data_IF_528806560458
#
_entry.id   IF_528806560458
#
_cell.length_a   1.000
_cell.length_b   1.000
_cell.length_c   1.000
_cell.angle_alpha   90.00
_cell.angle_beta   90.00
_cell.angle_gamma   90.00
#
_symmetry.space_group_name_H-M   'P 1'
#
loop_
_entity.id
_entity.type
_entity.pdbx_description
1 polymer ?
#
# COMPACT_ATOMS: atom_id res chain seq x y z
N UNK A 1 -19.98 -3.63 7.54
CA UNK A 1 -18.38 -4.66 7.44
C UNK A 1 -18.06 -5.19 8.04
N UNK A 2 -17.79 -6.21 8.37
CA UNK A 2 -16.73 -7.16 9.84
C UNK A 2 -14.96 -6.61 9.03
N UNK A 3 -14.31 -5.90 9.99
CA UNK A 3 -12.48 -5.95 9.40
C UNK A 3 -11.89 -6.56 10.52
N UNK A 4 -10.98 -7.19 10.32
CA UNK A 4 -9.94 -8.04 11.70
C UNK A 4 -9.12 -7.46 11.30
N UNK A 5 -8.31 -6.91 12.77
CA UNK A 5 -7.19 -5.86 12.73
C UNK A 5 -6.59 -6.90 13.59
N UNK A 6 -5.13 -7.30 13.64
CA UNK A 6 -4.02 -8.08 13.86
C UNK A 6 -2.64 -7.32 13.32
N UNK A 7 -1.46 -7.23 14.23
CA UNK A 7 -0.39 -6.90 14.33
C UNK A 7 0.93 -7.63 15.05
N UNK A 8 1.46 -7.76 14.84
CA UNK A 8 3.05 -8.08 15.24
C UNK A 8 2.61 -9.87 15.40
N UNK A 9 3.13 -10.09 14.18
CA UNK A 9 2.81 -11.93 14.25
C UNK A 9 4.03 -12.61 14.54
N UNK A 10 5.06 -11.70 13.98
CA UNK A 10 6.45 -12.50 14.31
C UNK A 10 6.64 -13.64 13.93
N UNK A 11 6.57 -14.08 12.66
CA UNK A 11 7.40 -15.55 11.94
C UNK A 11 8.83 -15.69 12.19
N UNK A 12 9.15 -16.58 13.09
CA UNK A 12 10.79 -16.51 13.62
C UNK A 12 11.39 -17.91 13.06
N UNK A 13 12.18 -17.69 11.72
CA UNK A 13 13.15 -18.70 11.38
C UNK A 13 14.82 -18.91 11.85
N UNK A 14 14.49 -20.05 11.90
CA UNK A 14 14.53 -21.29 11.40
C UNK A 14 12.72 -21.92 12.06
N UNK A 15 12.37 -21.60 13.33
CA UNK A 15 11.48 -22.23 14.00
C UNK A 15 10.12 -22.88 13.68
N UNK A 16 9.90 -21.25 12.86
CA UNK A 16 8.56 -21.05 11.71
C UNK A 16 8.45 -22.27 10.93
N UNK A 17 9.34 -22.78 10.90
CA UNK A 17 9.54 -23.26 9.02
C UNK A 17 9.28 -25.17 9.61
N UNK A 18 9.05 -25.67 10.86
CA UNK A 18 8.72 -26.61 11.28
C UNK A 18 7.78 -26.33 12.31
N UNK A 19 6.37 -27.19 12.12
CA UNK A 19 5.09 -26.66 13.15
C UNK A 19 5.36 -27.38 14.84
N UNK A 20 5.94 -28.36 14.42
CA UNK A 20 6.54 -29.17 16.02
C UNK A 20 7.69 -28.36 17.04
N UNK A 21 8.59 -27.72 15.99
CA UNK A 21 9.40 -26.58 16.61
C UNK A 21 9.00 -25.44 16.86
N UNK A 22 7.93 -25.14 16.39
CA UNK A 22 7.63 -23.60 16.18
C UNK A 22 6.70 -23.09 17.68
N UNK A 23 7.47 -22.66 18.69
CA UNK A 23 6.66 -22.36 20.10
C UNK A 23 5.75 -21.46 20.23
N UNK A 24 5.04 -20.82 18.93
CA UNK A 24 4.23 -20.02 18.84
C UNK A 24 2.87 -19.85 18.25
N UNK A 25 3.31 -21.64 16.77
CA UNK A 25 2.02 -22.11 16.39
C UNK A 25 1.07 -22.44 17.10
N UNK A 26 1.03 -23.13 18.53
CA UNK A 26 -0.29 -22.76 19.55
C UNK A 26 -1.29 -21.88 19.44
N UNK A 27 -0.34 -20.85 19.72
CA UNK A 27 -1.48 -19.06 20.19
C UNK A 27 -1.91 -19.13 18.75
N UNK A 28 -0.92 -18.67 17.26
CA UNK A 28 -2.13 -18.69 16.06
C UNK A 28 -3.36 -19.90 15.86
N UNK A 29 -2.86 -20.96 16.63
CA UNK A 29 -4.30 -22.36 15.93
C UNK A 29 -5.01 -22.00 17.32
N UNK A 30 -5.15 -21.20 18.04
CA UNK A 30 -5.97 -20.82 19.14
C UNK A 30 -6.50 -19.65 18.29
N UNK A 31 -5.75 -18.81 18.03
CA UNK A 31 -6.48 -17.81 17.34
C UNK A 31 -7.52 -17.67 16.25
N UNK A 32 -7.14 -18.81 15.05
CA UNK A 32 -7.50 -19.25 14.24
C UNK A 32 -9.10 -19.87 14.44
N UNK A 33 -8.99 -20.82 15.30
CA UNK A 33 -10.31 -21.51 15.79
C UNK A 33 -11.20 -20.60 16.66
N UNK A 34 -10.93 -19.59 17.63
CA UNK A 34 -11.62 -18.19 18.32
C UNK A 34 -12.20 -17.43 16.89
N UNK A 35 -11.64 -16.98 15.73
CA UNK A 35 -11.74 -16.08 14.59
C UNK A 35 -12.78 -17.25 13.91
N UNK A 36 -12.48 -18.54 13.70
CA UNK A 36 -13.79 -19.09 13.09
C UNK A 36 -15.43 -19.10 13.68
N UNK A 37 -15.28 -19.42 15.27
CA UNK A 37 -16.10 -19.37 15.98
C UNK A 37 -16.88 -17.88 15.99
N UNK A 38 -16.51 -16.78 15.97
CA UNK A 38 -16.43 -15.08 15.92
C UNK A 38 -17.14 -14.87 14.26
N UNK A 39 -16.26 -15.85 13.19
CA UNK A 39 -17.17 -15.67 11.53
C UNK A 39 -18.40 -16.31 12.35
N UNK A 40 -18.86 -17.18 12.42
CA UNK A 40 -19.75 -18.10 12.74
C UNK A 40 -20.84 -16.89 13.31
N UNK A 41 -20.85 -16.32 13.96
CA UNK A 41 -21.79 -15.28 14.31
C UNK A 41 -21.63 -14.09 14.28
N UNK A 42 -20.48 -13.56 13.32
CA UNK A 42 -20.76 -12.03 13.03
C UNK A 42 -21.16 -12.20 11.67
N UNK A 43 -20.81 -13.47 11.04
CA UNK A 43 -20.53 -13.29 9.13
C UNK A 43 -19.11 -12.94 8.58
N UNK A 44 -18.75 -13.27 7.34
CA UNK A 44 -17.92 -13.21 6.99
C UNK A 44 -16.67 -11.92 7.11
N UNK A 45 -15.59 -11.69 7.36
CA UNK A 45 -14.75 -10.96 7.25
C UNK A 45 -14.45 -9.98 6.02
N UNK A 46 -14.83 -8.93 5.75
CA UNK A 46 -15.06 -7.98 4.67
C UNK A 46 -13.57 -7.21 4.38
N UNK A 47 -12.80 -7.41 5.35
CA UNK A 47 -11.43 -6.98 5.04
C UNK A 47 -10.21 -7.47 6.61
N UNK A 48 -9.15 -7.47 5.89
CA UNK A 48 -7.76 -8.24 7.32
C UNK A 48 -6.97 -7.00 7.03
N UNK A 49 -6.59 -6.04 8.27
CA UNK A 49 -5.75 -5.33 8.30
C UNK A 49 -4.89 -5.81 8.98
N UNK A 50 -3.50 -5.67 9.12
CA UNK A 50 -1.84 -6.30 9.25
C UNK A 50 -1.03 -4.98 9.46
N UNK A 51 -1.16 -4.69 10.93
CA UNK A 51 -0.59 -3.89 11.42
C UNK A 51 1.02 -3.33 11.54
N UNK A 52 1.44 -4.73 10.94
CA UNK A 52 3.17 -4.89 10.45
C UNK A 52 3.49 -5.94 11.45
N UNK A 53 5.27 -6.01 11.35
CA UNK A 53 5.66 -6.87 12.18
C UNK A 53 5.30 -8.25 11.83
N UNK A 54 5.00 -8.88 10.60
CA UNK A 54 4.88 -10.03 9.69
C UNK A 54 6.02 -11.10 10.17
N UNK A 55 6.86 -10.79 9.79
CA UNK A 55 8.29 -11.40 9.82
C UNK A 55 9.12 -10.80 11.35
N UNK A 56 10.19 -11.38 11.92
CA UNK A 56 10.78 -11.31 13.21
C UNK A 56 12.68 -11.17 12.43
N UNK A 57 12.76 -10.82 11.75
CA UNK A 57 13.87 -10.04 10.93
C UNK A 57 13.84 -10.17 9.78
N UNK A 58 12.73 -9.63 9.11
CA UNK A 58 12.61 -9.68 7.50
C UNK A 58 13.56 -10.85 6.59
N UNK A 59 13.18 -12.33 7.19
CA UNK A 59 14.05 -13.71 6.35
C UNK A 59 12.89 -13.75 5.48
N UNK A 60 13.22 -14.06 4.43
CA UNK A 60 12.09 -14.79 3.25
C UNK A 60 11.49 -15.50 3.34
N UNK A 61 12.06 -16.61 3.98
CA UNK A 61 11.67 -18.06 5.26
C UNK A 61 10.24 -17.28 5.92
N UNK A 62 10.61 -16.99 7.13
CA UNK A 62 9.36 -16.38 7.49
C UNK A 62 8.27 -15.67 6.78
N UNK A 63 8.49 -15.17 5.78
CA UNK A 63 7.23 -14.48 4.94
C UNK A 63 6.71 -15.97 4.18
N UNK A 64 7.58 -16.86 3.48
CA UNK A 64 6.84 -17.76 2.95
C UNK A 64 5.93 -18.39 3.97
N UNK A 65 5.85 -19.11 4.94
CA UNK A 65 5.67 -19.22 6.22
C UNK A 65 4.24 -18.49 6.39
N UNK A 66 4.31 -17.08 6.94
CA UNK A 66 3.25 -16.11 6.72
C UNK A 66 2.42 -15.98 5.83
N UNK A 67 2.68 -15.99 4.36
CA UNK A 67 1.71 -16.79 3.31
C UNK A 67 0.92 -17.73 3.29
N UNK A 68 1.16 -18.65 3.82
CA UNK A 68 0.92 -20.04 4.25
C UNK A 68 -0.32 -19.57 5.36
N UNK A 69 -0.08 -18.87 6.83
CA UNK A 69 -0.98 -18.87 7.56
C UNK A 69 -1.90 -17.72 6.90
N UNK A 70 -1.47 -16.49 6.17
CA UNK A 70 -2.42 -15.83 5.95
C UNK A 70 -3.52 -16.16 4.82
N UNK A 71 -2.87 -17.29 4.10
CA UNK A 71 -3.61 -18.05 3.29
C UNK A 71 -5.08 -18.86 3.93
N UNK A 72 -4.84 -19.33 5.30
CA UNK A 72 -5.37 -19.90 5.89
C UNK A 72 -6.87 -18.81 6.56
N UNK A 73 -6.49 -17.87 6.92
CA UNK A 73 -6.77 -16.46 7.90
C UNK A 73 -8.16 -16.53 6.85
N UNK A 74 -7.32 -16.05 5.68
CA UNK A 74 -8.63 -15.61 4.54
C UNK A 74 -9.66 -16.76 3.97
N UNK A 75 -9.25 -17.64 3.97
CA UNK A 75 -10.02 -19.15 4.00
C UNK A 75 -11.21 -18.99 5.21
N UNK A 76 -10.74 -19.01 6.09
CA UNK A 76 -11.14 -18.94 7.73
C UNK A 76 -12.24 -18.07 7.60
N UNK A 77 -11.56 -16.62 7.58
CA UNK A 77 -12.36 -15.54 7.59
C UNK A 77 -13.60 -15.40 6.32
N UNK A 78 -13.32 -15.84 5.38
CA UNK A 78 -13.89 -15.75 4.18
C UNK A 78 -13.90 -14.08 3.73
N UNK A 79 -12.65 -13.99 3.75
CA UNK A 79 -12.40 -12.15 3.58
C UNK A 79 -11.25 -12.68 2.06
N UNK A 80 -11.80 -12.12 1.04
CA UNK A 80 -11.22 -12.17 -0.36
C UNK A 80 -9.58 -11.31 0.45
N UNK A 81 -8.79 -12.27 -0.84
CA UNK A 81 -7.24 -11.59 -0.98
C UNK A 81 -7.05 -10.31 -1.41
N UNK A 82 -7.97 -9.78 -2.07
CA UNK A 82 -7.59 -8.24 -2.84
C UNK A 82 -8.21 -7.66 -1.95
N UNK A 83 -8.95 -7.95 -0.33
CA UNK A 83 -9.26 -7.01 0.59
C UNK A 83 -8.18 -7.41 2.03
N UNK A 84 -6.72 -8.18 2.20
CA UNK A 84 -5.88 -7.76 3.06
C UNK A 84 -4.64 -6.93 2.87
N UNK A 85 -4.85 -6.15 3.26
CA UNK A 85 -3.80 -5.10 3.56
C UNK A 85 -2.97 -4.69 4.53
N UNK A 86 -1.55 -4.54 4.37
CA UNK A 86 -0.60 -5.20 5.24
C UNK A 86 0.28 -3.60 5.31
N UNK A 87 1.08 -3.25 6.25
CA UNK A 87 2.16 -2.38 6.34
C UNK A 87 3.62 -2.80 6.67
N UNK A 88 4.71 -2.14 6.84
CA UNK A 88 6.07 -2.70 7.05
C UNK A 88 5.85 -2.08 8.50
N UNK A 89 6.29 -3.17 9.32
CA UNK A 89 6.99 -3.21 10.83
C UNK A 89 8.90 -3.07 11.32
N UNK A 90 9.11 -2.73 12.06
CA UNK A 90 9.93 -2.20 12.28
C UNK A 90 11.32 -4.00 12.54
N UNK A 91 10.33 -5.07 12.36
CA UNK A 91 11.05 -6.01 12.51
C UNK A 91 10.61 -6.60 10.95
N UNK A 92 10.12 -6.36 10.43
CA UNK A 92 9.78 -6.03 8.49
C UNK A 92 11.13 -5.57 7.88
N UNK A 93 12.09 -4.77 8.46
CA UNK A 93 12.90 -4.53 8.10
C UNK A 93 14.68 -5.25 8.31
N UNK A 94 15.08 -5.55 7.30
CA UNK A 94 16.44 -6.24 7.42
C UNK A 94 17.48 -5.88 7.94
N UNK A 95 17.43 -5.49 9.25
CA UNK A 95 18.98 -4.66 10.05
C UNK A 95 20.56 -5.04 9.16
N UNK A 96 20.32 -6.08 9.04
CA UNK A 96 21.77 -6.81 8.38
C UNK A 96 22.15 -6.34 6.85
N UNK A 97 20.87 -5.89 5.57
CA UNK A 97 21.40 -5.26 5.32
C UNK A 97 21.50 -3.84 5.40
N UNK A 98 21.06 -3.10 6.64
CA UNK A 98 21.35 -2.05 6.89
C UNK A 98 22.30 -1.79 7.75
N UNK A 99 23.36 -3.18 8.75
CA UNK A 99 24.49 -3.44 9.59
C UNK A 99 25.55 -3.26 7.97
N UNK A 100 25.54 -3.83 7.45
CA UNK A 100 26.30 -4.14 6.54
C UNK A 100 26.59 -3.21 5.13
N UNK A 101 25.64 -1.89 5.21
CA UNK A 101 26.13 -0.99 4.22
C UNK A 101 26.30 0.57 4.81
N UNK A 102 27.34 0.88 4.70
CA UNK A 102 27.67 2.30 5.22
C UNK A 102 26.75 3.40 4.46
N UNK A 103 26.36 2.83 3.17
CA UNK A 103 25.77 3.64 2.23
C UNK A 103 24.50 4.34 2.82
N UNK A 104 23.98 3.13 3.03
CA UNK A 104 22.62 3.23 3.80
C UNK A 104 22.27 3.78 4.70
N UNK A 105 23.44 3.24 5.63
CA UNK A 105 23.12 4.39 7.22
C UNK A 105 23.60 5.77 6.87
N UNK A 106 24.56 6.30 5.97
CA UNK A 106 24.73 7.34 5.62
C UNK A 106 23.15 8.24 5.01
N UNK A 107 22.53 7.49 4.05
CA UNK A 107 21.19 7.85 3.95
C UNK A 107 20.71 8.41 5.14
N UNK A 108 20.57 7.34 6.14
CA UNK A 108 19.19 7.49 6.89
C UNK A 108 19.73 8.53 7.93
N UNK A 109 21.27 8.44 8.12
CA UNK A 109 21.70 9.27 8.79
C UNK A 109 21.43 10.91 8.59
N UNK A 110 21.80 11.11 7.39
CA UNK A 110 21.67 12.28 6.43
C UNK A 110 20.22 12.93 7.06
N UNK A 111 19.19 12.14 6.62
CA UNK A 111 17.85 12.75 7.14
C UNK A 111 17.37 12.78 8.76
N UNK A 112 17.81 11.74 9.68
CA UNK A 112 17.29 11.81 10.95
C UNK A 112 18.46 13.25 11.49
N UNK A 113 20.03 13.22 11.34
CA UNK A 113 20.17 14.69 11.53
C UNK A 113 20.14 15.49 11.47
N UNK A 114 19.56 15.95 10.07
CA UNK A 114 18.66 16.96 9.76
C UNK A 114 17.39 17.54 10.34
N UNK A 115 17.45 18.74 11.02
CA UNK A 115 16.24 19.31 11.67
C UNK A 115 14.91 18.93 11.11
N UNK A 116 13.99 19.45 12.17
CA UNK A 116 12.65 18.64 11.52
C UNK A 116 12.33 19.44 10.74
N UNK A 117 12.17 20.93 10.99
CA UNK A 117 11.83 21.87 10.02
C UNK A 117 12.52 21.77 8.78
N UNK A 118 13.88 21.10 8.09
CA UNK A 118 14.10 20.87 6.97
C UNK A 118 13.96 19.35 6.75
N UNK A 119 13.58 18.16 7.30
CA UNK A 119 14.07 17.17 7.43
C UNK A 119 13.30 16.49 6.15
N UNK A 120 11.77 17.09 5.94
CA UNK A 120 10.92 16.62 5.11
C UNK A 120 11.59 16.87 3.64
N UNK A 121 11.97 18.10 3.36
CA UNK A 121 12.79 18.36 2.09
C UNK A 121 13.89 17.64 2.03
N UNK A 122 14.80 17.31 2.97
CA UNK A 122 15.76 16.34 2.99
C UNK A 122 15.47 15.13 2.47
N UNK A 123 14.50 14.41 3.39
CA UNK A 123 13.51 13.10 3.03
C UNK A 123 13.21 12.72 1.05
N UNK A 124 13.16 14.12 1.12
CA UNK A 124 12.39 14.39 -0.42
C UNK A 124 13.79 14.12 -1.64
N UNK A 125 14.79 14.84 -1.09
CA UNK A 125 16.13 14.90 -1.75
C UNK A 125 16.30 13.51 -1.98
N UNK A 126 16.41 12.43 -0.81
CA UNK A 126 16.68 11.37 -0.84
C UNK A 126 16.26 10.49 -1.63
N UNK A 127 14.66 10.12 -1.64
CA UNK A 127 13.68 9.81 -1.87
C UNK A 127 13.77 9.87 -3.71
N UNK A 128 13.86 11.12 -4.25
CA UNK A 128 13.78 11.87 -5.65
C UNK A 128 15.31 11.17 -6.47
N UNK A 129 16.28 10.95 -5.87
CA UNK A 129 17.64 10.26 -6.24
C UNK A 129 17.55 8.98 -6.17
N UNK A 130 17.95 8.61 -7.27
CA UNK A 130 17.71 7.24 -8.08
C UNK A 130 18.30 6.03 -7.07
N UNK A 131 19.67 7.07 -6.90
CA UNK A 131 20.37 5.66 -5.97
C UNK A 131 20.40 6.20 -4.25
N UNK A 132 19.97 7.04 -4.03
CA UNK A 132 19.67 6.94 -2.78
C UNK A 132 18.38 7.11 -2.47
N UNK A 133 17.67 7.05 -2.80
CA UNK A 133 16.20 6.37 -2.68
C UNK A 133 16.00 4.67 -2.63
N UNK A 134 16.88 4.47 -3.49
CA UNK A 134 16.93 2.97 -3.58
C UNK A 134 17.86 2.10 -2.58
N UNK A 135 18.34 2.90 -1.75
CA UNK A 135 18.95 2.36 -0.86
C UNK A 135 18.30 2.46 0.43
N UNK A 136 17.50 3.48 0.69
CA UNK A 136 16.60 3.55 1.44
C UNK A 136 15.82 2.82 1.89
N UNK A 137 15.28 2.30 1.00
CA UNK A 137 14.10 0.89 0.43
C UNK A 137 15.02 -0.06 0.99
N UNK A 138 16.11 -0.67 0.59
CA UNK A 138 16.61 -1.63 0.25
C UNK A 138 16.31 -3.15 1.08
N UNK A 139 16.17 -2.24 2.32
CA UNK A 139 16.29 -3.01 3.65
C UNK A 139 14.46 -3.47 3.78
N UNK A 140 13.53 -2.65 2.80
CA UNK A 140 12.28 -3.89 2.95
C UNK A 140 11.86 -3.98 1.10
N UNK A 141 13.24 -4.41 1.05
CA UNK A 141 12.80 -5.66 -0.19
C UNK A 141 12.06 -7.21 0.22
N UNK A 142 12.68 -7.84 1.27
CA UNK A 142 11.94 -8.84 1.33
C UNK A 142 10.38 -8.74 1.54
N UNK A 143 10.22 -7.67 2.45
CA UNK A 143 8.67 -7.35 2.59
C UNK A 143 7.92 -6.67 1.55
N UNK A 144 8.73 -6.10 0.69
CA UNK A 144 7.79 -5.62 -0.92
C UNK A 144 7.60 -7.14 -1.64
N UNK A 145 8.33 -7.79 -1.69
CA UNK A 145 8.19 -9.03 -2.28
C UNK A 145 6.75 -9.98 -1.57
N UNK A 146 6.94 -9.63 -0.06
CA UNK A 146 5.71 -10.28 0.32
C UNK A 146 4.57 -9.51 0.01
N UNK A 147 4.51 -8.15 0.03
CA UNK A 147 3.38 -7.47 -0.04
C UNK A 147 2.89 -6.98 -1.54
N UNK A 148 3.47 -7.64 -2.34
CA UNK A 148 2.90 -7.60 -3.53
C UNK A 148 1.79 -7.95 -3.89
N UNK A 149 1.38 -9.24 -3.55
CA UNK A 149 0.37 -10.02 -4.09
C UNK A 149 -0.92 -9.05 -3.21
N UNK A 150 -0.85 -8.28 -2.48
CA UNK A 150 -1.61 -7.40 -1.67
C UNK A 150 -1.60 -6.00 -1.99
N UNK A 151 -0.88 -5.35 -3.09
CA UNK A 151 -0.77 -4.42 -3.69
C UNK A 151 -0.42 -3.08 -3.13
N UNK A 152 0.28 -3.89 -1.63
CA UNK A 152 0.76 -2.85 -0.27
C UNK A 152 2.43 -2.58 -0.45
N UNK A 153 2.74 -2.60 -1.44
CA UNK A 153 4.22 -2.05 -1.63
C UNK A 153 5.04 -0.86 -1.88
N UNK A 154 5.95 -0.56 -0.93
CA UNK A 154 6.51 0.86 -0.87
C UNK A 154 7.74 0.93 -1.82
N UNK A 155 7.78 2.44 -2.77
CA UNK A 155 9.15 2.73 -3.59
C UNK A 155 8.86 3.85 -3.15
N UNK A 156 10.53 4.13 -3.86
CA UNK A 156 10.72 5.68 -3.18
C UNK A 156 10.07 6.80 -3.87
N UNK A 157 9.59 6.49 -4.92
CA UNK A 157 7.99 7.13 -5.61
C UNK A 157 6.82 7.14 -5.19
N UNK A 158 6.82 6.07 -4.00
CA UNK A 158 5.14 6.27 -3.80
C UNK A 158 5.71 5.01 -1.91
N UNK A 159 6.23 5.79 -1.39
CA UNK A 159 6.89 5.58 0.17
C UNK A 159 5.35 5.33 1.27
N UNK A 160 4.60 5.00 0.75
CA UNK A 160 3.29 4.97 1.33
C UNK A 160 2.00 4.07 0.26
N UNK A 161 1.04 3.71 0.45
CA UNK A 161 -0.05 3.13 -0.61
C UNK A 161 -1.56 3.80 0.20
N UNK A 162 -2.57 3.66 -0.48
CA UNK A 162 -3.99 3.90 -0.08
C UNK A 162 -4.89 2.95 -0.90
N UNK A 163 -5.30 2.60 -0.51
CA UNK A 163 -6.64 1.78 -1.25
C UNK A 163 -8.39 1.55 -0.56
N UNK A 164 -9.08 1.73 -1.99
CA UNK A 164 -10.42 2.17 -1.38
C UNK A 164 -11.41 1.09 -1.19
N UNK A 165 -12.28 0.65 -0.34
CA UNK A 165 -13.25 -0.36 -0.19
C UNK A 165 -14.66 0.06 -0.46
N UNK A 166 -15.33 -0.58 -0.93
CA UNK A 166 -17.24 -0.08 -0.97
C UNK A 166 -17.48 -0.33 0.70
N UNK A 167 -17.72 0.22 1.21
CA UNK A 167 -19.38 0.43 2.08
C UNK A 167 -20.26 0.50 1.82
N UNK A 168 -21.03 0.23 2.53
CA UNK A 168 -22.71 0.09 2.25
C UNK A 168 -23.41 1.72 1.96
N UNK A 169 -24.54 1.98 1.46
CA UNK A 169 -24.48 3.09 0.56
C UNK A 169 -24.07 3.80 0.08
N UNK A 170 -23.29 3.73 -0.83
CA UNK A 170 -22.29 4.01 -1.81
C UNK A 170 -21.57 4.95 -1.13
N UNK A 171 -20.94 4.80 0.07
CA UNK A 171 -19.65 4.73 1.03
C UNK A 171 -18.25 4.47 1.07
N UNK A 172 -16.99 4.76 0.73
CA UNK A 172 -16.01 4.46 0.54
C UNK A 172 -15.24 4.24 1.61
N UNK A 173 -14.50 3.07 2.18
CA UNK A 173 -13.45 3.64 3.00
C UNK A 173 -12.13 3.78 2.42
N UNK A 174 -11.14 4.69 2.61
CA UNK A 174 -10.11 4.74 1.93
C UNK A 174 -9.13 4.21 3.56
N UNK A 175 -8.30 3.13 2.87
CA UNK A 175 -7.22 2.88 4.09
C UNK A 175 -5.90 3.26 3.60
N UNK A 176 -5.05 4.01 4.01
CA UNK A 176 -4.14 4.49 4.18
C UNK A 176 -2.82 3.70 4.81
N UNK A 177 -2.04 2.93 4.15
CA UNK A 177 -1.11 2.13 4.50
C UNK A 177 -0.08 2.80 4.51
N UNK A 178 0.26 3.53 5.90
CA UNK A 178 1.59 4.67 6.56
C UNK A 178 3.24 3.63 6.62
N UNK A 179 4.12 4.78 6.13
CA UNK A 179 5.30 3.97 6.32
C UNK A 179 5.87 4.64 7.45
N UNK A 180 6.29 3.85 8.85
CA UNK A 180 6.56 4.55 9.92
C UNK A 180 8.21 4.51 9.95
N UNK A 181 8.68 2.78 8.94
CA UNK A 181 9.82 2.55 9.15
C UNK A 181 11.27 2.71 8.21
N UNK A 182 10.94 3.98 7.61
CA UNK A 182 11.75 4.44 6.80
C UNK A 182 13.65 4.57 7.71
N UNK A 183 13.55 5.35 8.61
CA UNK A 183 14.68 5.25 9.62
C UNK A 183 14.90 3.87 10.25
N UNK A 184 14.01 3.05 10.63
CA UNK A 184 13.88 1.92 11.55
C UNK A 184 14.99 1.28 11.50
N UNK A 185 15.55 0.69 12.19
CA UNK A 185 17.31 -0.03 12.07
C UNK A 185 18.10 0.84 11.96
N UNK A 186 18.62 1.76 12.17
CA UNK A 186 19.53 2.38 12.00
C UNK A 186 20.86 2.05 12.54
N UNK A 187 22.06 1.91 11.72
CA UNK A 187 23.26 1.41 12.45
C UNK A 187 22.99 0.11 12.59
N UNK A 188 21.71 -1.03 12.53
CA UNK A 188 21.37 -2.31 12.83
C UNK A 188 20.96 -2.61 13.95
N UNK A 189 20.77 -1.04 14.22
CA UNK A 189 20.07 -1.35 15.96
C UNK A 189 18.42 -1.32 16.37
N UNK A 190 18.56 -1.72 17.52
CA UNK A 190 16.61 -1.41 18.14
C UNK A 190 16.19 0.23 17.84
N UNK A 191 14.83 0.74 17.16
CA UNK A 191 14.20 1.71 17.37
C UNK A 191 13.93 2.35 18.96
N UNK A 192 14.39 3.53 19.10
CA UNK A 192 13.58 4.06 20.61
C UNK A 192 12.62 5.21 20.07
N UNK A 193 11.73 5.20 21.24
CA UNK A 193 10.97 5.99 21.05
C UNK A 193 11.03 7.39 20.91
N UNK A 194 10.18 8.21 19.84
CA UNK A 194 10.54 9.40 19.58
C UNK A 194 11.63 9.54 18.85
N UNK A 195 12.06 8.50 18.06
CA UNK A 195 13.59 8.92 16.95
C UNK A 195 12.90 8.11 15.17
N UNK A 196 11.67 8.08 15.34
CA UNK A 196 11.26 7.68 14.10
C UNK A 196 10.59 9.02 13.22
N UNK A 197 10.57 8.96 12.20
CA UNK A 197 10.38 10.13 11.28
C UNK A 197 8.82 9.50 10.14
N UNK A 198 7.54 9.85 10.12
CA UNK A 198 6.77 10.52 9.62
C UNK A 198 6.49 11.29 8.84
N UNK A 199 6.68 11.57 7.66
CA UNK A 199 6.52 12.43 6.46
C UNK A 199 5.37 12.87 6.30
N UNK A 200 4.89 14.28 6.78
CA UNK A 200 4.05 14.89 5.97
C UNK A 200 3.47 14.68 4.82
N UNK A 201 3.92 14.06 3.73
CA UNK A 201 2.77 14.06 2.66
C UNK A 201 2.21 12.22 3.06
N UNK A 202 2.71 12.00 3.86
CA UNK A 202 1.68 10.89 4.26
C UNK A 202 0.53 10.88 5.18
N UNK A 203 0.17 12.02 5.78
CA UNK A 203 -0.58 12.14 6.48
C UNK A 203 -1.56 13.69 5.91
N UNK A 204 -0.96 13.91 4.73
CA UNK A 204 -2.17 14.89 3.57
C UNK A 204 -3.66 14.83 3.79
N UNK A 205 -4.06 13.17 3.40
CA UNK A 205 -4.73 12.49 3.25
C UNK A 205 -6.07 13.29 2.33
N UNK A 206 -6.11 12.67 1.30
CA UNK A 206 -6.99 13.67 0.47
C UNK A 206 -8.43 13.10 0.86
N UNK A 207 -9.07 14.25 1.02
CA UNK A 207 -10.47 14.39 1.15
C UNK A 207 -11.21 13.95 0.13
N UNK A 208 -12.58 13.14 0.27
CA UNK A 208 -13.12 12.45 -0.99
C UNK A 208 -14.47 12.51 -0.47
N UNK A 209 -15.95 12.85 -1.56
CA UNK A 209 -16.82 13.05 -1.00
C UNK A 209 -17.60 11.69 -0.91
N UNK A 210 -18.18 11.30 0.33
CA UNK A 210 -18.85 9.54 0.96
C UNK A 210 -17.22 8.64 1.37
N UNK A 211 -15.82 9.48 1.57
CA UNK A 211 -15.23 8.52 1.76
C UNK A 211 -14.78 8.60 3.57
N UNK A 212 -14.64 7.98 3.71
CA UNK A 212 -13.99 7.47 5.35
C UNK A 212 -12.15 7.03 5.17
N UNK A 213 -11.56 7.89 5.49
CA UNK A 213 -9.91 7.50 5.59
C UNK A 213 -9.95 6.94 7.10
N UNK A 214 -9.32 5.74 6.32
CA UNK A 214 -8.65 4.59 7.67
C UNK A 214 -6.88 5.11 7.66
N UNK A 215 -5.90 4.70 9.02
CA UNK A 215 -4.82 5.19 8.85
C UNK A 215 -4.21 3.51 9.43
N UNK A 216 -3.33 2.89 8.60
CA UNK A 216 -2.62 1.65 8.74
C UNK A 216 -1.52 2.16 9.01
N UNK A 217 -0.35 2.09 10.28
CA UNK A 217 0.61 2.39 10.39
C UNK A 217 1.11 1.53 11.65
N UNK A 218 2.52 1.06 11.44
CA UNK A 218 2.78 0.19 12.68
C UNK A 218 3.61 1.04 13.83
N UNK A 219 4.47 1.96 13.90
CA UNK A 219 4.23 2.54 14.88
C UNK A 219 3.47 3.74 15.36
N UNK A 220 2.95 3.70 16.95
CA UNK A 220 2.07 4.77 17.22
C UNK A 220 2.73 5.98 17.26
N UNK A 221 1.90 7.12 17.39
CA UNK A 221 2.58 8.80 17.41
C UNK A 221 3.54 9.00 18.48
N UNK A 222 3.62 8.63 19.73
CA UNK A 222 4.68 8.48 20.76
C UNK A 222 5.99 7.80 20.65
N UNK A 223 6.34 7.14 19.31
CA UNK A 223 7.58 6.48 18.39
C UNK A 223 8.14 7.66 17.47
N UNK A 224 6.92 8.91 16.82
CA UNK A 224 7.75 9.42 16.34
C UNK A 224 8.14 10.77 16.43
N UNK A 225 9.32 11.19 16.23
CA UNK A 225 9.72 12.62 16.94
C UNK A 225 8.88 14.13 16.46
N UNK A 226 8.34 13.79 15.39
CA UNK A 226 7.09 14.88 15.31
C UNK A 226 5.90 14.59 15.82
N UNK A 227 6.04 13.90 16.93
CA UNK A 227 4.25 13.27 17.54
C UNK A 227 3.34 14.17 17.51
N UNK A 228 3.46 15.54 18.14
CA UNK A 228 2.19 16.61 17.90
C UNK A 228 1.47 16.83 16.68
N UNK A 229 2.35 17.23 15.19
CA UNK A 229 1.94 17.58 14.39
C UNK A 229 1.25 16.26 13.13
N UNK A 230 2.02 15.30 13.50
CA UNK A 230 0.93 13.72 13.46
C UNK A 230 0.22 13.77 14.14
N UNK A 231 -0.32 13.47 14.97
CA UNK A 231 -1.32 13.33 15.86
C UNK A 231 -2.81 14.25 15.59
N UNK A 232 -2.04 16.11 15.34
CA UNK A 232 -3.40 16.75 14.94
C UNK A 232 -3.48 16.52 13.63
N UNK A 233 -2.85 15.74 12.39
CA UNK A 233 -3.11 15.62 10.91
C UNK A 233 -4.19 14.45 10.93
N UNK A 234 -3.75 13.58 12.06
CA UNK A 234 -4.37 12.56 11.67
C UNK A 234 -5.80 12.68 12.32
N UNK A 235 -5.84 12.97 13.43
CA UNK A 235 -7.33 13.02 14.44
C UNK A 235 -8.12 14.21 13.61
N UNK A 236 -7.47 14.91 12.57
CA UNK A 236 -8.33 15.88 12.07
C UNK A 236 -8.53 15.33 10.54
N UNK A 237 -8.07 14.32 9.93
CA UNK A 237 -8.18 13.89 8.26
C UNK A 237 -8.90 12.30 8.43
N UNK A 238 -8.35 11.66 9.67
CA UNK A 238 -8.83 10.31 9.64
C UNK A 238 -9.82 9.86 10.50
N UNK A 239 -10.91 9.11 10.03
CA UNK A 239 -11.92 8.40 11.17
C UNK A 239 -11.55 7.32 11.95
N UNK A 240 -10.28 6.48 11.71
CA UNK A 240 -9.97 5.43 12.00
C UNK A 240 -8.30 5.46 12.07
N UNK A 241 -7.50 5.30 13.08
CA UNK A 241 -6.11 4.87 13.38
C UNK A 241 -5.87 3.57 14.02
N UNK A 242 -4.88 2.81 13.21
CA UNK A 242 -5.03 1.57 13.81
C UNK A 242 -2.85 1.43 13.86
N UNK A 243 -3.06 1.23 14.60
CA UNK A 243 -1.18 1.17 14.98
C UNK A 243 -0.76 -0.29 15.60
N UNK A 244 0.37 -0.61 15.24
CA UNK A 244 0.72 -1.86 16.15
C UNK A 244 2.00 -2.08 17.38
N UNK A 245 2.96 -2.63 17.35
CA UNK A 245 4.36 -2.13 17.80
C UNK A 245 4.03 -2.38 19.53
N UNK A 246 3.45 -1.76 20.36
CA UNK A 246 3.33 -1.72 21.67
C UNK A 246 3.07 -3.31 21.94
N UNK A 247 2.84 -4.00 21.65
CA UNK A 247 2.11 -5.19 22.12
C UNK A 247 0.73 -5.23 23.10
N UNK A 248 0.46 -4.03 22.97
CA UNK A 248 -0.72 -3.61 24.58
C UNK A 248 -2.03 -3.20 23.64
N UNK A 249 -2.74 -3.99 23.63
CA UNK A 249 -4.60 -3.88 23.24
C UNK A 249 -5.06 -2.34 23.91
N UNK A 250 -4.99 -1.73 23.15
CA UNK A 250 -5.62 0.07 23.51
C UNK A 250 -7.16 0.42 22.37
N UNK A 251 -8.04 0.95 23.17
CA UNK A 251 -9.08 1.89 22.51
C UNK A 251 -9.15 3.00 22.85
N UNK A 252 -9.51 4.03 21.99
CA UNK A 252 -9.98 5.65 22.06
C UNK A 252 -10.96 5.59 21.70
N UNK A 253 -12.34 6.31 22.05
CA UNK A 253 -13.18 6.93 21.16
C UNK A 253 -13.47 8.31 21.55
N UNK A 254 -13.05 8.77 20.19
CA UNK A 254 -13.86 10.14 20.31
C UNK A 254 -14.92 10.52 19.39
N UNK A 255 -15.82 11.75 19.47
CA UNK A 255 -16.73 11.79 18.92
C UNK A 255 -16.22 12.30 17.38
N UNK A 256 -15.25 12.22 16.87
CA UNK A 256 -14.81 12.59 15.30
C UNK A 256 -13.59 10.88 15.25
N UNK A 257 -12.87 10.29 16.16
CA UNK A 257 -12.50 9.13 15.35
C UNK A 257 -12.21 8.41 16.19
N UNK A 258 -11.99 7.10 15.93
CA UNK A 258 -11.30 5.45 16.89
C UNK A 258 -9.82 5.42 16.65
N UNK A 259 -9.36 5.51 17.49
CA UNK A 259 -7.98 5.07 17.80
C UNK A 259 -7.64 3.52 18.57
N UNK A 260 -6.91 2.85 17.75
CA UNK A 260 -6.54 1.35 18.27
C UNK A 260 -5.10 1.09 18.28
N UNK A 261 -5.31 0.77 19.14
CA UNK A 261 -3.38 0.09 19.24
C UNK A 261 -3.81 -1.99 19.23
N UNK A 262 -3.20 -2.35 18.87
CA UNK A 262 -3.35 -3.82 18.24
C UNK A 262 -2.53 -4.33 19.39
N UNK A 263 -3.04 -5.79 20.09
CA UNK A 263 -1.99 -6.47 20.83
C UNK A 263 -1.18 -7.28 19.57
N UNK A 264 0.04 -7.57 20.15
CA UNK A 264 0.66 -8.55 19.21
C UNK A 264 -0.22 -9.83 18.91
N UNK A 265 -0.17 -10.54 17.81
CA UNK A 265 -0.62 -12.11 18.04
C UNK A 265 0.40 -12.71 18.45
N UNK A 266 1.82 -12.49 18.33
CA UNK A 266 2.97 -13.19 19.44
C UNK A 266 3.54 -12.22 20.10
N UNK A 267 3.32 -11.93 20.83
CA UNK A 267 4.11 -11.17 21.96
C UNK A 267 5.26 -12.04 22.75
N UNK A 268 6.35 -11.80 23.05
CA UNK A 268 7.40 -12.10 23.60
C UNK A 268 6.91 -12.84 24.50
N UNK A 269 7.35 -14.08 24.82
CA UNK A 269 7.08 -14.32 26.51
C UNK A 269 7.77 -14.04 27.22
N UNK A 270 8.63 -13.10 27.72
CA UNK A 270 9.00 -12.40 28.50
C UNK A 270 8.67 -11.46 28.91
N UNK A 271 7.64 -10.84 28.06
CA UNK A 271 6.57 -9.51 28.24
C UNK A 271 5.65 -9.73 29.03
N UNK A 272 5.34 -8.84 30.00
CA UNK A 272 4.49 -8.52 31.34
C UNK A 272 3.43 -7.62 30.82
N UNK A 273 2.28 -7.90 30.90
CA UNK A 273 1.99 -9.01 30.64
C UNK A 273 1.85 -9.57 29.47
N UNK A 274 2.04 -10.70 29.58
CA UNK A 274 1.50 -11.69 28.07
C UNK A 274 0.44 -12.01 27.75
N UNK A 275 -0.14 -11.02 26.62
CA UNK A 275 -1.78 -11.16 26.31
C UNK A 275 -1.78 -11.07 24.87
N UNK A 276 -1.37 -12.50 24.34
CA UNK A 276 -1.81 -12.57 23.00
C UNK A 276 -3.20 -11.74 21.95
N UNK A 277 -3.64 -11.07 21.09
CA UNK A 277 -5.30 -10.48 21.03
C UNK A 277 -5.03 -10.20 19.30
N UNK A 278 -6.46 -9.76 19.59
CA UNK A 278 -6.78 -9.06 18.00
C UNK A 278 -8.21 -8.40 18.04
N UNK A 279 -8.55 -7.76 17.15
CA UNK A 279 -9.72 -6.55 17.34
C UNK A 279 -10.44 -6.88 15.99
N UNK A 280 -11.84 -7.56 16.30
CA UNK A 280 -12.81 -7.44 14.98
C UNK A 280 -13.56 -6.15 15.37
N UNK A 281 -13.45 -5.36 14.20
CA UNK A 281 -13.94 -4.01 14.43
C UNK A 281 -15.53 -4.14 13.05
N UNK A 282 -16.87 -3.95 13.50
CA UNK A 282 -17.98 -3.51 12.36
C UNK A 282 -18.54 -2.45 12.23
N UNK A 283 -18.31 -1.76 10.93
CA UNK A 283 -18.91 -0.39 10.57
C UNK A 283 -20.24 -0.84 9.75
N UNK A 284 -21.50 0.00 10.24
CA UNK A 284 -22.46 0.43 9.28
C UNK A 284 -22.77 1.18 9.39
N UNK A 285 -23.62 1.90 8.00
CA UNK A 285 -23.70 3.15 7.82
C UNK A 285 -24.98 3.30 7.66
N UNK A 286 -25.16 4.59 8.23
CA UNK A 286 -26.79 4.53 8.61
C UNK A 286 -27.01 6.12 8.04
N UNK A 287 -28.46 6.32 7.61
CA UNK A 287 -28.96 8.21 7.52
C UNK A 287 -28.54 8.34 6.00
N UNK A 288 -28.26 9.25 5.62
CA UNK A 288 -28.14 9.40 4.25
C UNK A 288 -27.75 11.37 4.40
N UNK A 289 -27.28 11.91 3.18
CA UNK A 289 -26.51 13.57 3.60
C UNK A 289 -26.00 13.84 4.31
N UNK A 290 -26.29 14.82 5.09
CA UNK A 290 -25.59 15.80 6.31
C UNK A 290 -26.12 14.57 7.61
N UNK A 291 -27.48 14.00 7.19
CA UNK A 291 -27.65 12.96 8.87
C UNK A 291 -26.62 11.63 8.89
N UNK A 292 -25.60 11.11 7.79
CA UNK A 292 -25.00 10.35 7.51
C UNK A 292 -24.09 10.17 8.63
N UNK A 293 -24.08 9.14 9.27
CA UNK A 293 -23.22 8.05 10.43
C UNK A 293 -22.57 6.96 10.14
N UNK A 294 -21.66 6.35 11.03
CA UNK A 294 -20.99 5.43 11.05
C UNK A 294 -20.94 4.78 12.04
N UNK A 295 -21.87 3.61 12.46
CA UNK A 295 -22.10 3.09 13.71
C UNK A 295 -20.88 2.27 14.13
N UNK A 296 -20.12 1.70 14.48
CA UNK A 296 -18.80 1.53 14.97
C UNK A 296 -18.59 0.39 16.78
N UNK A 297 -18.72 -0.97 16.15
CA UNK A 297 -18.81 -2.08 17.18
C UNK A 297 -17.04 -2.69 16.73
N UNK A 298 -16.62 -2.52 18.24
CA UNK A 298 -15.43 -3.10 18.24
C UNK A 298 -15.09 -4.26 19.63
N UNK A 299 -14.83 -5.61 19.36
CA UNK A 299 -14.72 -6.69 20.07
C UNK A 299 -13.26 -7.01 19.93
N UNK A 300 -12.86 -6.86 21.62
CA UNK A 300 -11.33 -6.68 21.19
C UNK A 300 -11.37 -8.33 21.47
N UNK A 301 -10.10 -9.15 21.31
CA UNK A 301 -10.18 -10.78 21.89
C UNK A 301 -9.29 -10.86 21.77
N UNK A 302 -8.56 -11.10 23.78
CA UNK A 302 -7.17 -11.74 24.25
C UNK A 302 -7.41 -12.85 24.73
N UNK A 303 -5.80 -13.19 24.72
CA UNK A 303 -5.86 -14.84 25.15
C UNK A 303 -5.77 -15.28 26.88
N UNK A 304 -6.57 -15.90 27.13
CA UNK A 304 -6.79 -16.15 28.84
C UNK A 304 -5.96 -17.02 28.91
N UNK A 305 -4.53 -16.86 29.62
CA UNK A 305 -3.84 -18.10 29.87
C UNK A 305 -3.94 -19.03 30.88
N UNK A 306 -5.23 -19.22 31.81
CA UNK A 306 -5.82 -20.56 32.20
C UNK A 306 -7.62 -20.44 32.27
N UNK A 307 -8.37 -21.22 31.52
CA UNK A 307 -7.33 -22.39 30.93
C UNK A 307 -7.22 -21.48 29.86
N UNK A 308 -6.18 -21.77 28.48
CA UNK A 308 -5.88 -21.09 27.14
C UNK A 308 -6.80 -20.67 25.79
N UNK A 309 -7.27 -20.16 26.24
CA UNK A 309 -8.25 -19.71 25.09
C UNK A 309 -8.67 -18.17 24.98
N UNK A 310 -9.05 -17.30 23.61
CA UNK A 310 -9.22 -16.56 23.59
C UNK A 310 -10.04 -15.69 24.15
N UNK A 311 -10.86 -14.80 24.98
CA UNK A 311 -11.82 -14.42 25.10
C UNK A 311 -11.81 -12.54 24.61
N UNK A 312 -13.41 -12.47 25.02
CA UNK A 312 -13.68 -10.60 24.80
C UNK A 312 -13.03 -10.19 26.09
N UNK A 313 -12.30 -8.96 26.17
CA UNK A 313 -12.20 -7.68 26.43
C UNK A 313 -13.56 -7.39 26.81
N UNK A 314 -14.51 -7.25 28.36
CA UNK A 314 -15.34 -6.83 28.54
C UNK A 314 -15.41 -5.00 28.68
N UNK A 315 -16.58 -4.19 28.68
CA UNK A 315 -16.25 -2.69 28.67
C UNK A 315 -16.78 -2.50 30.35
N UNK A 316 -16.85 -1.67 31.21
CA UNK A 316 -17.02 -1.51 32.44
C UNK A 316 -18.63 -1.97 33.01
N UNK A 317 -19.53 -1.83 31.47
CA UNK A 317 -20.68 -2.31 31.95
C UNK A 317 -20.75 -3.94 31.62
N UNK A 318 -20.19 -4.51 31.45
CA UNK A 318 -19.79 -6.39 31.19
C UNK A 318 -20.40 -6.63 29.80
N UNK A 319 -20.44 -5.46 29.00
CA UNK A 319 -20.84 -5.59 27.40
C UNK A 319 -19.57 -6.62 26.93
N UNK A 320 -19.39 -7.43 25.73
CA UNK A 320 -18.32 -7.61 24.95
C UNK A 320 -18.15 -6.84 23.56
N UNK A 321 -18.94 -5.77 23.59
CA UNK A 321 -18.67 -4.74 22.51
C UNK A 321 -18.44 -3.29 23.04
N UNK A 322 -17.97 -2.84 22.22
CA UNK A 322 -17.45 -1.49 22.04
C UNK A 322 -18.23 -1.03 21.17
N UNK A 323 -18.82 0.19 21.39
CA UNK A 323 -19.49 1.12 20.90
C UNK A 323 -19.50 2.57 20.52
N UNK A 324 -19.42 3.27 19.61
CA UNK A 324 -19.35 4.36 18.90
C UNK A 324 -19.78 4.65 17.62
N UNK A 325 -20.53 6.44 17.22
CA UNK A 325 -20.29 6.80 16.37
C UNK A 325 -20.13 7.81 16.09
N UNK A 326 -19.82 7.61 14.96
CA UNK A 326 -18.75 8.87 14.03
C UNK A 326 -19.84 9.69 12.93
N UNK A 327 -19.68 11.44 12.90
CA UNK A 327 -20.59 11.42 11.64
C UNK A 327 -19.47 11.65 10.86
N UNK A 328 -20.16 11.59 9.67
CA UNK A 328 -19.50 11.78 8.15
C UNK A 328 -19.66 13.20 7.73
N UNK A 329 -19.10 13.56 7.30
CA UNK A 329 -18.94 14.85 7.12
C UNK A 329 -19.63 15.19 5.71
N UNK A 330 -20.22 15.95 5.37
CA UNK A 330 -20.75 16.31 3.88
C UNK A 330 -20.18 16.90 3.29
N UNK A 331 -19.10 16.51 2.65
CA UNK A 331 -17.86 17.42 1.82
C UNK A 331 -19.07 17.91 0.68
N UNK A 332 -19.17 19.32 0.49
CA UNK A 332 -19.52 20.05 -0.82
C UNK A 332 -18.55 19.20 -1.66
N UNK A 333 -19.19 18.08 -2.61
CA UNK A 333 -18.56 17.87 -3.91
C UNK A 333 -17.82 19.10 -4.40
N UNK A 334 -16.86 19.01 -5.10
CA UNK A 334 -15.89 19.99 -5.52
C UNK A 334 -17.13 20.32 -7.07
N UNK A 335 -17.52 21.32 -7.00
CA UNK A 335 -18.61 22.10 -8.31
C UNK A 335 -17.99 21.60 -9.61
N UNK A 336 -17.94 20.24 -10.22
CA UNK A 336 -18.07 20.36 -11.89
C UNK A 336 -17.60 21.86 -12.16
N UNK A 337 -16.46 22.09 -12.74
CA UNK A 337 -16.02 23.01 -13.18
C UNK A 337 -16.96 22.53 -14.75
N UNK A 338 -17.88 23.95 -14.82
CA UNK A 338 -18.77 24.14 -16.23
C UNK A 338 -17.64 24.23 -16.81
N UNK A 339 -17.54 23.00 -17.94
CA UNK A 339 -16.58 23.53 -19.22
C UNK A 339 -16.85 24.69 -20.04
N UNK A 340 -16.47 25.70 -19.75
CA UNK A 340 -16.90 26.61 -20.49
C UNK A 340 -16.92 26.26 -22.04
N UNK A 341 -18.06 26.49 -22.63
CA UNK A 341 -18.44 25.94 -24.26
C UNK A 341 -17.11 26.31 -24.73
N UNK A 342 -16.66 25.18 -25.81
CA UNK A 342 -15.32 25.22 -26.37
C UNK A 342 -16.01 26.50 -27.67
N UNK A 343 -15.24 27.98 -27.79
CA UNK A 343 -15.28 28.62 -28.49
C UNK A 343 -15.16 28.14 -29.62
N UNK A 344 -16.55 27.94 -30.57
CA UNK A 344 -16.48 27.69 -32.25
C UNK A 344 -15.48 28.41 -32.39
N UNK A 345 -14.43 27.34 -32.93
CA UNK A 345 -13.15 28.19 -33.94
C UNK A 345 -13.99 28.72 -35.55
N UNK A 346 -14.23 29.71 -35.31
CA UNK A 346 -14.87 30.87 -36.64
C UNK A 346 -13.46 30.45 -38.21
N UNK A 347 -13.99 29.44 -39.11
CA UNK A 347 -13.16 29.14 -39.69
C UNK A 347 -12.77 30.39 -40.68
N UNK A 348 -11.59 30.84 -40.58
CA UNK A 348 -11.21 31.99 -41.34
C UNK A 348 -10.24 31.22 -42.14
N UNK A 349 -10.58 31.43 -43.83
CA UNK A 349 -10.32 30.98 -44.77
C UNK A 349 -8.82 31.75 -45.05
N UNK A 350 -7.93 31.26 -44.94
CA UNK A 350 -6.64 31.50 -45.90
C UNK A 350 -6.23 30.79 -47.31
N UNK A 351 -6.01 31.71 -48.25
CA UNK A 351 -6.29 31.32 -49.28
C UNK A 351 -5.36 30.53 -49.55
N UNK A 352 -5.57 29.72 -51.00
CA UNK A 352 -4.42 28.58 -51.94
C UNK A 352 -3.41 29.31 -52.60
N UNK A 353 -2.21 28.68 -51.90
CA UNK A 353 -0.95 29.14 -52.96
C UNK A 353 -1.15 27.96 -53.64
N UNK A 354 -0.54 28.28 -55.19
CA UNK A 354 -0.82 27.26 -56.33
C UNK A 354 0.07 25.86 -56.20
N UNK A 355 -0.04 25.23 -56.83
CA UNK A 355 0.26 23.63 -56.87
C UNK A 355 1.40 23.50 -58.08
N UNK A 356 2.68 23.19 -57.93
CA UNK A 356 3.61 22.32 -58.87
C UNK A 356 3.68 21.10 -59.07
N UNK A 357 3.13 20.49 -59.84
CA UNK A 357 3.53 19.34 -60.01
C UNK A 357 4.55 18.90 -61.02
N UNK A 358 5.37 17.75 -60.54
CA UNK A 358 6.07 16.92 -61.23
C UNK A 358 6.09 15.20 -61.37
N UNK A 359 5.28 15.01 -62.04
CA UNK A 359 4.75 13.23 -62.60
C UNK A 359 6.36 13.08 -62.72
N UNK A 360 6.61 11.47 -62.30
CA UNK A 360 7.17 10.17 -63.55
C UNK A 360 6.96 8.96 -61.96
N UNK A 361 6.47 8.04 -62.61
CA UNK A 361 6.36 7.05 -63.80
C UNK A 361 6.61 5.73 -63.61
N UNK A 362 5.42 5.01 -63.43
CA UNK A 362 6.04 3.82 -63.41
C UNK A 362 5.64 2.48 -62.27
N UNK A 363 4.42 2.11 -62.96
CA UNK A 363 4.08 0.42 -63.38
C UNK A 363 3.68 -0.82 -61.74
N UNK A 364 2.60 -0.79 -61.36
CA UNK A 364 1.85 -2.24 -61.49
C UNK A 364 3.07 -3.48 -61.07
N UNK A 365 1.56 -3.54 -59.38
CA UNK A 365 1.99 -4.98 -58.97
C UNK A 365 0.93 -5.01 -57.75
N UNK A 366 -0.48 -5.81 -58.08
CA UNK A 366 -1.55 -5.94 -57.44
C UNK A 366 -1.14 -6.99 -56.32
N UNK A 367 -1.49 -6.95 -54.73
CA UNK A 367 -2.00 -8.00 -53.97
C UNK A 367 -2.84 -7.16 -52.85
N UNK A 368 -3.93 -7.66 -53.14
CA UNK A 368 -5.24 -7.42 -52.24
C UNK A 368 -4.84 -8.12 -51.15
N UNK A 369 -4.67 -7.65 -49.50
CA UNK A 369 -4.88 -8.18 -48.61
C UNK A 369 -5.37 -7.30 -47.98
N UNK A 370 -6.76 -7.83 -47.08
CA UNK A 370 -7.43 -7.00 -46.41
C UNK A 370 -6.24 -7.15 -44.31
N UNK A 371 -6.19 -6.13 -44.16
CA UNK A 371 -5.79 -5.80 -42.75
C UNK A 371 -6.96 -5.52 -42.40
N UNK A 372 -7.38 -6.85 -41.27
CA UNK A 372 -8.15 -6.39 -40.15
C UNK A 372 -7.56 -6.30 -39.25
N UNK A 373 -8.20 -4.91 -38.69
CA UNK A 373 -7.00 -4.08 -37.47
C UNK A 373 -7.85 -5.01 -36.06
N UNK A 374 -7.15 -5.66 -35.83
CA UNK A 374 -6.77 -6.46 -34.53
C UNK A 374 -6.45 -5.18 -33.78
N UNK A 375 -7.14 -4.59 -32.66
CA UNK A 375 -6.45 -3.89 -31.44
C UNK A 375 -6.44 -5.01 -30.21
N UNK A 376 -5.20 -5.18 -30.06
CA UNK A 376 -4.70 -5.97 -29.14
C UNK A 376 -5.46 -5.60 -27.66
N UNK A 377 -6.52 -6.47 -27.15
CA UNK A 377 -7.45 -6.72 -25.86
C UNK A 377 -6.33 -5.94 -24.70
N UNK A 378 -6.90 -5.56 -23.62
CA UNK A 378 -6.51 -4.43 -22.59
C UNK A 378 -5.73 -5.55 -21.63
N UNK A 379 -5.78 -6.82 -21.68
CA UNK A 379 -5.04 -8.02 -21.09
C UNK A 379 -4.16 -8.40 -21.76
N UNK A 380 -3.68 -8.01 -22.94
CA UNK A 380 -2.68 -8.26 -23.79
C UNK A 380 -2.05 -6.98 -23.71
N UNK A 381 -2.52 -5.86 -23.67
CA UNK A 381 -1.83 -4.71 -23.61
C UNK A 381 -1.16 -4.74 -22.21
N UNK A 382 -1.74 -5.37 -21.02
CA UNK A 382 -0.95 -5.35 -19.85
C UNK A 382 0.17 -6.25 -19.82
N UNK A 383 0.15 -7.52 -20.16
CA UNK A 383 1.23 -8.60 -20.12
C UNK A 383 2.13 -8.02 -20.87
N UNK A 384 1.91 -6.92 -21.99
CA UNK A 384 3.27 -6.44 -23.08
C UNK A 384 3.60 -5.47 -22.26
N UNK A 385 3.18 -4.75 -21.34
CA UNK A 385 3.93 -3.61 -20.81
C UNK A 385 4.68 -4.54 -19.62
N UNK A 386 4.34 -5.42 -18.92
CA UNK A 386 5.03 -6.67 -17.52
C UNK A 386 6.23 -6.74 -18.69
N UNK A 387 6.18 -7.30 -20.09
CA UNK A 387 7.17 -7.75 -19.99
C UNK A 387 8.29 -6.65 -20.90
N UNK A 388 7.94 -5.97 -21.36
CA UNK A 388 8.40 -4.81 -21.75
C UNK A 388 9.59 -3.85 -20.80
N UNK A 389 8.75 -4.38 -19.46
CA UNK A 389 9.54 -3.38 -18.18
C UNK A 389 10.49 -5.00 -17.72
N UNK A 390 10.35 -5.77 -18.20
CA UNK A 390 11.54 -6.79 -17.44
C UNK A 390 12.45 -7.17 -18.14
N UNK A 391 12.46 -6.04 -19.52
CA UNK A 391 13.78 -6.15 -19.98
C UNK A 391 14.57 -5.46 -19.36
N UNK A 392 16.06 -5.27 -19.82
CA UNK A 392 17.56 -4.45 -19.43
C UNK A 392 16.98 -3.29 -20.43
N UNK A 393 17.99 -2.45 -19.53
CA UNK A 393 17.67 -0.41 -20.24
C UNK A 393 18.58 -0.38 -21.56
N UNK A 394 19.34 -1.20 -21.44
CA UNK A 394 19.91 -1.34 -23.64
C UNK A 394 18.82 -1.81 -24.65
N UNK A 395 18.39 -2.99 -24.21
CA UNK A 395 16.95 -3.59 -24.97
C UNK A 395 15.77 -2.44 -25.18
N UNK A 396 15.68 -1.92 -23.88
CA UNK A 396 14.48 -1.33 -24.04
C UNK A 396 14.19 -0.13 -25.30
N UNK A 397 15.65 0.42 -24.89
CA UNK A 397 16.32 1.54 -25.50
C UNK A 397 16.41 1.30 -27.22
N UNK A 398 17.06 -0.02 -27.20
CA UNK A 398 17.09 -0.63 -28.81
C UNK A 398 15.81 -0.44 -29.20
N UNK A 399 14.27 -1.37 -28.43
CA UNK A 399 13.15 -1.40 -29.19
C UNK A 399 12.55 -0.31 -29.59
N UNK A 400 13.01 1.04 -28.40
CA UNK A 400 11.88 2.28 -28.78
C UNK A 400 12.95 2.79 -30.14
N UNK A 401 14.63 3.11 -29.96
CA UNK A 401 15.08 3.63 -30.83
C UNK A 401 14.82 2.81 -32.40
N UNK A 402 14.48 1.77 -32.29
CA UNK A 402 14.14 0.61 -33.77
C UNK A 402 12.20 1.07 -34.41
N UNK A 403 11.74 1.83 -33.36
CA UNK A 403 10.29 1.75 -33.52
C UNK A 403 10.29 3.53 -33.88
N UNK A 404 11.19 4.39 -33.72
CA UNK A 404 11.48 5.61 -33.75
C UNK A 404 10.48 6.42 -32.52
N UNK A 405 10.45 5.66 -31.54
CA UNK A 405 9.86 5.98 -30.33
C UNK A 405 10.48 7.29 -29.41
N UNK A 406 11.65 7.21 -29.63
CA UNK A 406 12.17 8.29 -28.93
C UNK A 406 12.30 9.72 -29.85
N UNK A 407 11.98 10.67 -28.79
CA UNK A 407 11.93 12.32 -29.54
C UNK A 407 13.44 12.74 -28.98
N UNK A 408 13.29 14.10 -29.87
CA UNK A 408 14.37 14.70 -29.67
C UNK A 408 14.57 15.23 -28.26
N UNK A 409 15.89 15.17 -27.03
CA UNK A 409 15.67 15.23 -25.57
C UNK A 409 14.97 14.13 -24.95
N UNK A 410 14.39 12.95 -25.20
CA UNK A 410 13.67 12.18 -24.18
C UNK A 410 14.85 11.71 -23.90
N UNK A 411 16.47 11.22 -24.41
CA UNK A 411 16.99 10.71 -23.83
C UNK A 411 17.80 11.32 -22.86
N UNK A 412 17.57 12.27 -21.93
CA UNK A 412 17.64 13.32 -20.91
C UNK A 412 16.63 12.96 -19.79
N UNK A 413 15.79 12.66 -20.00
CA UNK A 413 14.76 12.02 -19.28
C UNK A 413 15.02 10.66 -18.67
N UNK A 414 14.39 10.63 -17.01
CA UNK A 414 15.03 9.45 -16.21
C UNK A 414 14.07 8.04 -17.21
N UNK A 415 14.39 6.55 -17.16
CA UNK A 415 14.02 5.43 -17.90
C UNK A 415 12.70 5.38 -18.04
N UNK A 416 11.97 5.22 -16.65
CA UNK A 416 10.28 5.13 -16.39
C UNK A 416 9.69 6.64 -17.31
N UNK A 417 10.28 7.50 -17.69
CA UNK A 417 9.29 8.91 -17.59
C UNK A 417 9.97 8.20 -19.69
N UNK A 418 10.70 8.24 -20.00
CA UNK A 418 11.33 8.18 -21.31
C UNK A 418 10.79 6.95 -22.30
N UNK A 419 10.97 5.51 -21.57
CA UNK A 419 9.86 4.66 -22.14
C UNK A 419 8.76 4.64 -22.01
N UNK A 420 8.21 5.50 -20.51
CA UNK A 420 6.39 5.52 -20.68
C UNK A 420 5.87 6.17 -21.69
N UNK A 421 6.36 7.41 -22.37
CA UNK A 421 6.56 8.30 -23.53
C UNK A 421 6.33 7.38 -24.58
N UNK A 422 7.70 6.74 -24.95
CA UNK A 422 7.60 5.84 -25.98
C UNK A 422 6.27 4.91 -26.23
N UNK A 423 5.95 4.37 -24.97
CA UNK A 423 4.73 3.39 -25.03
C UNK A 423 3.70 4.05 -25.35
N UNK A 424 3.33 5.34 -24.69
CA UNK A 424 2.43 5.67 -25.13
C UNK A 424 2.24 6.80 -26.72
N UNK A 425 3.49 6.93 -27.40
CA UNK A 425 3.49 7.17 -28.72
C UNK A 425 3.63 5.81 -29.03
N UNK A 426 3.59 5.18 -28.45
CA UNK A 426 3.35 3.25 -29.65
C UNK A 426 1.98 3.17 -29.54
N UNK A 427 1.35 3.87 -28.77
CA UNK A 427 -0.16 3.10 -28.77
C UNK A 427 -1.39 4.09 -29.57
N UNK A 428 -0.66 5.25 -29.65
CA UNK A 428 -1.19 6.98 -30.30
C UNK A 428 -1.15 5.82 -31.72
N UNK A 429 0.14 5.99 -32.29
CA UNK A 429 0.13 5.20 -33.36
C UNK A 429 -0.27 4.09 -34.44
N UNK A 430 -0.77 3.26 -32.66
CA UNK A 430 -1.51 1.69 -33.42
C UNK A 430 -0.53 1.29 -33.62
N UNK A 431 0.79 1.11 -32.94
CA UNK A 431 1.99 0.04 -33.04
C UNK A 431 2.14 -0.51 -32.05
N UNK A 432 1.50 -0.87 -31.04
CA UNK A 432 1.85 -1.99 -30.08
C UNK A 432 2.25 -2.97 -30.28
N UNK A 433 1.74 -3.61 -31.18
CA UNK A 433 1.77 -5.15 -32.28
C UNK A 433 3.39 -5.12 -32.37
N UNK A 434 3.76 -4.42 -32.65
CA UNK A 434 5.03 -4.32 -33.22
C UNK A 434 6.41 -3.83 -32.07
N UNK A 435 5.80 -3.41 -30.79
CA UNK A 435 6.45 -3.32 -29.72
C UNK A 435 6.48 -4.77 -29.39
N UNK A 436 4.69 -5.61 -29.43
CA UNK A 436 5.07 -6.83 -28.79
C UNK A 436 6.07 -7.49 -29.19
N UNK A 437 5.81 -7.80 -31.12
CA UNK A 437 6.78 -8.13 -31.92
C UNK A 437 8.51 -8.16 -31.87
N UNK A 438 9.04 -6.54 -31.15
CA UNK A 438 10.54 -7.07 -30.71
C UNK A 438 10.55 -6.97 -29.13
N UNK A 439 9.87 -6.90 -28.54
CA UNK A 439 10.21 -7.76 -27.53
C UNK A 439 10.35 -9.07 -26.96
N UNK A 440 8.79 -9.84 -27.83
CA UNK A 440 9.36 -11.46 -28.33
C UNK A 440 11.08 -11.87 -28.72
N UNK A 441 11.43 -10.84 -29.47
CA UNK A 441 12.62 -11.19 -30.20
C UNK A 441 13.72 -11.01 -28.87
N UNK A 442 13.64 -10.47 -28.31
CA UNK A 442 14.79 -10.15 -27.22
C UNK A 442 14.38 -10.90 -25.53
N UNK A 443 13.54 -11.71 -25.63
CA UNK A 443 13.65 -12.77 -24.57
C UNK A 443 13.81 -14.16 -24.99
N UNK A 444 14.57 -14.29 -25.95
CA UNK A 444 14.95 -15.34 -25.78
C UNK A 444 16.64 -15.82 -25.21
#
# INVERSE_FOLDING_TARGET
>A
MLMLHISDIHFRAPDCLDPWMDPDSPIRTRMMRDLAEQVQKLGHVGAILIGGDVAFKAAPEEYQTARVWIQQLSQISGCPKERIFVVPGNHDVDRGIIKGSVQIQNVQHAIASTALSNREWKLKQQLRDATTGALLLEAHSAYNDFAAPFGCQIWPAKPFWHQDIELERGMALRIYGLTSTLLSGREGNDDNEGDLYLSPLQTVLDPAPNTLNLVLCHHPIDWLDDSDAVDDALTTRAAFHLFGHKHRQRLVMDPSYVRFAAAAVNPSRDEKPYDPGYNLIRLEVHGAGAERRVNIEVRQRRMQVNPERFISIQTNNGSDVFTSTISVPEEAGIPALERSPAVEATNAQVPAASAVTQTLGGSSGTNAMQDAEATMGEEDTRDLLYRFWSLTSSQRREIATNLGLLKEGDMKLPEPERYGRALILAAELKIMDRVAAEVAKLEI
#
